data_IF_113482991486
#
_entry.id   IF_113482991486
#
_cell.length_a   1.000
_cell.length_b   1.000
_cell.length_c   1.000
_cell.angle_alpha   90.00
_cell.angle_beta   90.00
_cell.angle_gamma   90.00
#
_symmetry.space_group_name_H-M   'P 1'
#
loop_
_entity.id
_entity.type
_entity.pdbx_description
1 polymer ?
#
# COMPACT_ATOMS: atom_id res chain seq x y z
N UNK A 1 12.03 -15.91 -11.59
CA UNK A 1 11.73 -14.00 -11.02
C UNK A 1 12.23 -13.12 -12.40
N UNK A 2 12.93 -13.26 -13.29
CA UNK A 2 13.26 -12.14 -14.46
C UNK A 2 11.53 -12.26 -15.17
N UNK A 3 10.91 -13.67 -15.53
CA UNK A 3 9.66 -14.01 -16.63
C UNK A 3 8.82 -12.75 -15.69
N UNK A 4 8.20 -12.61 -14.68
CA UNK A 4 7.42 -11.63 -14.27
C UNK A 4 7.58 -9.64 -14.45
N UNK A 5 9.10 -9.94 -14.56
CA UNK A 5 9.72 -8.07 -14.86
C UNK A 5 10.00 -8.42 -16.65
N UNK A 6 9.63 -9.43 -17.58
CA UNK A 6 9.53 -9.25 -19.02
C UNK A 6 8.27 -8.08 -19.73
N UNK A 7 9.07 -7.79 -20.93
CA UNK A 7 8.05 -6.76 -21.06
C UNK A 7 7.78 -7.17 -22.77
N UNK A 8 7.09 -6.58 -23.33
CA UNK A 8 6.97 -6.35 -24.53
C UNK A 8 8.21 -5.59 -25.31
N UNK A 9 9.16 -6.60 -26.15
CA UNK A 9 9.99 -5.73 -26.43
C UNK A 9 9.90 -4.78 -27.79
N UNK A 10 8.34 -4.72 -28.08
CA UNK A 10 8.32 -3.75 -29.08
C UNK A 10 8.25 -2.39 -28.98
N UNK A 11 7.72 -2.23 -27.75
CA UNK A 11 7.57 -1.12 -27.10
C UNK A 11 8.62 -0.55 -26.64
N UNK A 12 8.88 0.75 -26.87
CA UNK A 12 9.77 1.58 -27.12
C UNK A 12 9.96 2.28 -26.04
N UNK A 13 11.65 2.80 -25.19
CA UNK A 13 11.92 3.18 -24.13
C UNK A 13 10.92 4.66 -23.69
N UNK A 14 10.95 5.32 -25.26
CA UNK A 14 10.07 6.69 -24.50
C UNK A 14 8.84 6.44 -23.91
N UNK A 15 7.86 5.33 -24.22
CA UNK A 15 6.67 5.12 -23.84
C UNK A 15 6.31 4.71 -22.83
N UNK A 16 7.33 4.32 -22.51
CA UNK A 16 7.54 3.96 -21.01
C UNK A 16 7.44 5.06 -20.02
N UNK A 17 8.69 5.96 -20.54
CA UNK A 17 8.89 7.47 -19.93
C UNK A 17 7.80 8.04 -19.80
N UNK A 18 6.97 8.46 -21.13
CA UNK A 18 5.72 8.75 -21.50
C UNK A 18 4.54 8.30 -20.18
N UNK A 19 4.32 7.22 -20.12
CA UNK A 19 3.58 6.31 -19.23
C UNK A 19 3.55 6.29 -17.85
N UNK A 20 4.71 6.13 -17.45
CA UNK A 20 5.17 6.68 -15.56
C UNK A 20 4.79 8.40 -15.98
N UNK A 21 5.24 8.97 -16.07
CA UNK A 21 5.17 10.63 -16.23
C UNK A 21 3.81 10.90 -16.09
N UNK A 22 2.99 10.28 -17.44
CA UNK A 22 1.21 10.59 -17.10
C UNK A 22 0.94 9.72 -16.41
N UNK A 23 1.09 8.68 -15.83
CA UNK A 23 0.79 8.48 -14.40
C UNK A 23 0.72 9.33 -12.91
N UNK A 24 2.17 9.92 -12.86
CA UNK A 24 2.03 10.56 -12.08
C UNK A 24 1.59 11.80 -12.45
N UNK A 25 1.60 12.65 -13.16
CA UNK A 25 0.64 14.08 -13.59
C UNK A 25 -0.59 13.66 -13.39
N UNK A 26 -1.11 12.60 -13.07
CA UNK A 26 -2.99 12.03 -13.43
C UNK A 26 -2.67 11.85 -11.66
N UNK A 27 -2.63 11.51 -11.17
CA UNK A 27 -1.90 11.36 -9.64
C UNK A 27 -1.78 12.75 -8.67
N UNK A 28 -0.73 13.13 -9.29
CA UNK A 28 -0.54 14.45 -8.12
C UNK A 28 -0.69 15.84 -8.89
N UNK A 29 -0.74 15.52 -10.29
CA UNK A 29 -1.71 17.54 -10.60
C UNK A 29 -2.99 17.42 -11.23
N UNK A 30 -3.43 16.18 -11.37
CA UNK A 30 -5.08 16.44 -11.92
C UNK A 30 -6.16 16.03 -10.11
N UNK A 31 -5.75 14.62 -9.95
CA UNK A 31 -5.86 14.01 -8.52
C UNK A 31 -5.98 15.35 -7.67
N UNK A 32 -4.29 16.16 -7.15
CA UNK A 32 -4.00 17.70 -6.31
C UNK A 32 -5.68 18.33 -6.64
N UNK A 33 -5.83 18.32 -7.63
CA UNK A 33 -6.66 19.37 -7.99
C UNK A 33 -8.66 19.25 -7.78
N UNK A 34 -8.69 17.76 -7.80
CA UNK A 34 -9.78 17.48 -7.67
C UNK A 34 -9.88 17.01 -6.05
N UNK A 35 -8.70 16.83 -5.57
CA UNK A 35 -9.06 16.69 -3.90
C UNK A 35 -9.18 17.41 -3.36
N UNK A 36 -8.27 18.94 -3.38
CA UNK A 36 -8.52 20.01 -3.13
C UNK A 36 -9.85 21.41 -3.45
N UNK A 37 -10.42 20.90 -4.67
CA UNK A 37 -11.27 21.38 -5.53
C UNK A 37 -13.05 20.76 -4.57
N UNK A 38 -12.60 19.41 -4.06
CA UNK A 38 -13.61 18.70 -3.50
C UNK A 38 -13.62 19.09 -1.77
N UNK A 39 -12.73 19.32 -1.67
CA UNK A 39 -12.44 19.46 -0.03
C UNK A 39 -12.64 21.04 0.28
N UNK A 40 -12.52 22.00 -1.04
CA UNK A 40 -12.91 23.22 -0.88
C UNK A 40 -14.49 23.69 -0.92
N UNK A 41 -15.03 22.59 -1.80
CA UNK A 41 -16.78 22.27 -2.14
C UNK A 41 -17.83 21.70 -0.58
N UNK A 42 -16.98 20.81 -0.23
CA UNK A 42 -17.05 20.53 1.60
C UNK A 42 -16.90 21.02 2.30
N UNK A 43 -16.03 22.28 2.14
CA UNK A 43 -15.78 22.97 3.62
C UNK A 43 -14.97 21.76 4.30
N UNK A 44 -14.24 21.36 3.87
CA UNK A 44 -13.14 20.30 5.14
C UNK A 44 -11.55 20.70 4.43
N UNK A 45 -10.80 20.27 5.73
CA UNK A 45 -9.53 20.53 5.36
C UNK A 45 -8.68 19.83 6.17
N UNK A 46 -7.46 19.71 5.86
CA UNK A 46 -6.11 18.59 6.76
C UNK A 46 -6.52 18.77 8.29
N UNK A 47 -6.79 19.96 8.86
CA UNK A 47 -7.12 20.29 10.49
C UNK A 47 -8.32 20.03 10.65
N UNK A 48 -9.55 19.42 9.68
CA UNK A 48 -11.29 19.60 10.47
C UNK A 48 -11.40 18.20 10.48
N UNK A 49 -9.74 17.13 10.38
CA UNK A 49 -9.44 15.68 9.92
C UNK A 49 -10.07 14.80 11.01
N UNK A 50 -11.25 13.98 10.67
CA UNK A 50 -11.85 12.98 10.58
C UNK A 50 -13.00 12.19 10.02
N UNK A 51 -13.26 13.22 9.18
CA UNK A 51 -14.78 13.40 8.07
C UNK A 51 -14.83 12.02 6.92
N UNK A 52 -16.07 11.70 6.89
CA UNK A 52 -16.32 11.01 5.55
C UNK A 52 -15.53 11.51 3.97
N UNK A 53 -15.99 12.90 4.11
CA UNK A 53 -15.81 13.97 2.59
C UNK A 53 -14.40 14.03 2.86
N UNK A 54 -13.52 14.53 4.10
CA UNK A 54 -12.33 14.12 3.71
C UNK A 54 -11.39 13.36 3.04
N UNK A 55 -12.08 12.11 3.34
CA UNK A 55 -11.32 11.09 3.14
C UNK A 55 -12.17 10.78 1.61
N UNK A 56 -13.29 11.37 1.13
CA UNK A 56 -13.62 10.84 -0.40
C UNK A 56 -12.70 11.86 -0.97
N UNK A 57 -12.77 13.06 -0.77
CA UNK A 57 -11.78 14.22 -1.55
C UNK A 57 -10.13 13.87 -1.50
N UNK A 58 -9.55 12.88 -0.73
CA UNK A 58 -8.35 12.59 -0.32
C UNK A 58 -8.31 11.22 -1.88
N UNK A 59 -8.95 9.94 -2.12
CA UNK A 59 -9.62 9.10 -2.65
C UNK A 59 -9.43 9.37 -3.46
N UNK A 60 -10.38 10.62 -4.44
CA UNK A 60 -10.14 10.89 -5.96
C UNK A 60 -8.51 11.11 -6.74
N UNK A 61 -8.10 11.47 -5.54
CA UNK A 61 -6.46 11.89 -6.63
C UNK A 61 -6.36 10.04 -6.52
N UNK A 62 -6.40 8.75 -5.58
CA UNK A 62 -5.99 7.47 -6.06
C UNK A 62 -6.95 6.67 -6.68
N UNK A 63 -8.43 7.80 -7.23
CA UNK A 63 -9.23 6.89 -8.30
C UNK A 63 -8.45 7.20 -9.28
N UNK A 64 -7.90 8.98 -9.89
CA UNK A 64 -7.07 9.13 -11.20
C UNK A 64 -6.11 8.02 -11.07
N UNK A 65 -5.20 7.93 -10.40
CA UNK A 65 -4.40 6.83 -9.97
C UNK A 65 -4.05 5.40 -10.75
N UNK A 66 -5.47 4.88 -9.85
CA UNK A 66 -6.11 3.73 -10.89
C UNK A 66 -5.97 3.44 -11.63
N UNK A 67 -6.86 4.60 -12.60
CA UNK A 67 -7.48 4.42 -13.81
C UNK A 67 -6.40 4.94 -14.90
N UNK A 68 -5.20 6.10 -14.90
CA UNK A 68 -4.35 6.39 -15.48
C UNK A 68 -3.22 4.86 -15.39
N UNK A 69 -2.80 4.66 -13.85
CA UNK A 69 -1.96 2.96 -14.27
C UNK A 69 -3.02 1.84 -14.91
N UNK A 70 -3.93 1.69 -14.76
CA UNK A 70 -4.77 0.62 -15.24
C UNK A 70 -4.91 1.20 -16.98
N UNK A 71 -5.21 2.38 -17.64
CA UNK A 71 -4.89 2.83 -18.76
C UNK A 71 -3.55 2.89 -19.74
N UNK A 72 -2.71 3.50 -18.84
CA UNK A 72 -1.36 3.05 -19.78
C UNK A 72 -0.79 1.91 -19.56
N UNK A 73 -1.11 1.09 -19.12
CA UNK A 73 -0.82 -0.75 -18.98
C UNK A 73 -1.72 -1.48 -20.01
N UNK A 74 -2.50 -1.42 -20.32
CA UNK A 74 -3.85 -2.20 -21.01
C UNK A 74 -3.08 -1.80 -22.51
N UNK A 75 -3.71 -0.17 -22.76
CA UNK A 75 -3.46 0.39 -24.10
C UNK A 75 -2.37 0.88 -24.27
N UNK A 76 -1.37 1.49 -23.39
CA UNK A 76 -0.04 2.15 -24.02
C UNK A 76 0.52 1.10 -24.21
N UNK A 77 1.06 0.38 -23.19
CA UNK A 77 2.15 -0.53 -23.16
C UNK A 77 1.47 -1.97 -23.52
N UNK A 78 0.33 -2.38 -23.80
CA UNK A 78 -0.39 -3.31 -24.72
C UNK A 78 0.28 -4.61 -23.13
N UNK A 79 0.14 -4.42 -22.15
CA UNK A 79 0.38 -5.42 -21.27
C UNK A 79 -1.16 -6.33 -20.82
N UNK A 80 -0.70 -8.00 -20.44
CA UNK A 80 -1.82 -8.39 -20.66
C UNK A 80 -2.16 -8.41 -19.16
N UNK A 81 -3.22 -8.25 -19.13
CA UNK A 81 -4.30 -8.40 -17.83
C UNK A 81 -3.26 -9.51 -17.19
N UNK A 82 -3.03 -10.73 -17.12
CA UNK A 82 -2.67 -11.80 -16.80
C UNK A 82 -0.85 -11.53 -16.00
N UNK A 83 -0.22 -10.74 -16.97
CA UNK A 83 0.91 -10.10 -16.07
C UNK A 83 0.94 -9.01 -15.23
N UNK A 84 -0.18 -8.08 -15.21
CA UNK A 84 -0.03 -6.78 -14.25
C UNK A 84 -0.46 -7.81 -12.97
N UNK A 85 -1.10 -8.85 -12.84
CA UNK A 85 -1.99 -9.40 -11.48
C UNK A 85 -0.88 -10.95 -11.62
N UNK A 86 0.10 -11.18 -12.02
CA UNK A 86 0.71 -12.23 -12.29
C UNK A 86 0.38 -13.30 -12.76
N UNK A 87 -0.75 -13.69 -12.26
CA UNK A 87 -1.06 -14.56 -13.01
C UNK A 87 -2.93 -14.62 -13.37
N UNK A 88 -3.63 -15.53 -13.68
CA UNK A 88 -5.10 -15.38 -13.75
C UNK A 88 -4.95 -17.30 -14.39
N UNK A 89 -5.94 -17.55 -13.26
CA UNK A 89 -6.86 -16.57 -12.26
C UNK A 89 -6.07 -15.98 -11.93
N UNK A 90 -7.05 -15.35 -11.04
CA UNK A 90 -6.42 -14.70 -9.60
C UNK A 90 -6.59 -15.40 -8.48
N UNK A 91 -5.10 -15.98 -7.60
CA UNK A 91 -4.72 -16.56 -6.28
C UNK A 91 -5.52 -16.33 -4.99
N UNK A 92 -6.62 -16.95 -5.32
CA UNK A 92 -7.68 -15.70 -4.19
C UNK A 92 -6.90 -16.43 -2.19
N UNK A 93 -6.44 -17.56 -2.63
CA UNK A 93 -6.17 -18.31 -1.05
C UNK A 93 -4.90 -17.99 -0.82
N UNK A 94 -3.55 -17.51 -1.79
CA UNK A 94 -2.39 -16.57 -1.55
C UNK A 94 -2.84 -15.02 -1.42
N UNK A 95 -3.77 -14.34 -1.52
CA UNK A 95 -4.76 -13.29 -1.00
C UNK A 95 -5.05 -13.05 0.42
N UNK A 96 -5.74 -14.18 0.85
CA UNK A 96 -6.85 -14.69 1.66
C UNK A 96 -5.46 -14.95 2.84
N UNK A 97 -4.61 -15.48 2.55
CA UNK A 97 -3.57 -16.00 3.70
C UNK A 97 -2.93 -14.91 3.87
N UNK A 98 -2.69 -14.19 2.93
CA UNK A 98 -1.66 -12.73 3.58
C UNK A 98 -2.01 -11.75 4.27
N UNK A 99 -3.69 -11.39 3.92
CA UNK A 99 -4.74 -10.64 4.36
C UNK A 99 -5.12 -11.22 5.73
N UNK A 100 -5.13 -12.14 5.73
CA UNK A 100 -5.71 -12.94 7.53
C UNK A 100 -4.34 -13.08 8.39
N UNK A 101 -2.96 -13.26 7.94
CA UNK A 101 -1.70 -13.40 8.71
C UNK A 101 -1.63 -11.89 9.04
N UNK A 102 -1.20 -10.77 8.21
CA UNK A 102 -1.19 -9.67 8.58
C UNK A 102 -1.89 -9.14 9.82
N UNK A 103 -3.43 -9.17 9.48
CA UNK A 103 -4.48 -8.67 10.13
C UNK A 103 -4.28 -9.39 11.67
N UNK A 104 -3.70 -10.53 11.66
CA UNK A 104 -4.04 -11.10 12.94
C UNK A 104 -2.32 -10.54 13.77
N UNK A 105 -1.19 -10.60 12.85
CA UNK A 105 -0.33 -9.76 13.35
C UNK A 105 -0.17 -8.60 14.06
N UNK A 106 -1.05 -7.60 13.57
CA UNK A 106 -1.79 -5.93 13.46
C UNK A 106 -2.36 -6.41 15.03
N UNK A 107 -3.37 -7.41 14.96
CA UNK A 107 -3.97 -7.08 15.99
C UNK A 107 -3.06 -7.54 17.16
N UNK A 108 -2.65 -8.90 16.92
CA UNK A 108 -1.39 -9.12 18.43
C UNK A 108 -0.43 -8.22 18.91
N UNK A 109 0.03 -6.97 17.73
CA UNK A 109 1.11 -6.51 18.12
C UNK A 109 0.12 -5.34 18.95
N UNK A 110 -1.01 -4.98 18.35
CA UNK A 110 -1.74 -3.88 19.31
C UNK A 110 -1.60 -4.36 20.54
N UNK A 111 -2.15 -5.70 20.81
CA UNK A 111 -2.23 -5.99 22.15
C UNK A 111 -1.32 -6.22 23.18
N UNK A 112 -0.42 -6.46 22.64
CA UNK A 112 1.13 -6.38 23.08
C UNK A 112 1.53 -4.88 23.37
N UNK A 113 1.49 -3.71 22.53
CA UNK A 113 1.49 -2.28 22.86
C UNK A 113 0.30 -2.13 23.68
N UNK A 114 -0.85 -2.67 24.01
CA UNK A 114 -1.72 -1.75 24.89
C UNK A 114 -1.48 -2.95 26.25
N UNK A 115 -0.94 -3.65 26.23
CA UNK A 115 -0.43 -4.19 27.65
C UNK A 115 0.57 -3.64 28.25
N UNK A 116 1.88 -3.56 27.43
CA UNK A 116 2.92 -3.01 27.76
C UNK A 116 2.73 -1.29 28.44
N UNK A 117 1.58 -0.46 27.80
CA UNK A 117 1.46 0.86 27.72
C UNK A 117 0.11 0.99 27.58
N UNK A 118 -0.60 0.76 29.01
CA UNK A 118 -2.05 0.52 29.24
C UNK A 118 -3.10 1.96 28.92
N UNK A 119 -2.11 3.12 28.97
CA UNK A 119 -2.54 3.89 28.93
C UNK A 119 -2.50 4.57 27.30
N UNK A 120 -2.10 4.02 26.51
CA UNK A 120 -1.88 4.55 24.98
C UNK A 120 -3.08 4.66 24.34
N UNK A 121 -3.69 3.45 23.78
CA UNK A 121 -4.93 3.70 23.64
C UNK A 121 -5.94 3.78 24.26
N UNK A 122 -7.25 4.66 23.35
CA UNK A 122 -8.40 4.98 23.85
C UNK A 122 -9.03 4.81 22.67
N UNK A 123 -10.42 3.66 23.17
CA UNK A 123 -11.54 3.69 22.15
C UNK A 123 -12.60 4.78 22.37
N UNK A 124 -13.15 5.01 20.29
CA UNK A 124 -13.62 5.76 20.17
C UNK A 124 -15.40 4.86 19.53
N UNK A 125 -15.87 5.58 20.09
CA UNK A 125 -17.34 4.69 19.85
C UNK A 125 -18.19 5.58 18.77
N UNK A 126 -18.40 4.80 18.00
CA UNK A 126 -19.40 4.46 16.14
C UNK A 126 -20.63 5.40 16.62
N UNK A 127 -20.23 6.77 15.37
CA UNK A 127 -21.03 7.40 15.38
C UNK A 127 -22.18 7.64 14.12
N UNK A 128 -23.20 8.37 13.83
CA UNK A 128 -24.16 7.79 13.01
C UNK A 128 -23.19 7.69 11.50
N UNK A 129 -22.62 9.19 11.15
CA UNK A 129 -21.77 9.04 10.01
C UNK A 129 -20.90 8.21 9.46
N UNK A 130 -20.45 7.54 10.72
CA UNK A 130 -19.18 6.04 10.35
C UNK A 130 -19.74 5.51 9.43
N UNK A 131 -20.68 5.02 9.59
CA UNK A 131 -21.20 3.17 8.22
C UNK A 131 -21.16 3.60 7.22
N UNK A 132 -21.78 5.38 6.85
CA UNK A 132 -20.95 5.71 5.33
C UNK A 132 -19.48 6.02 4.85
N UNK A 133 -18.63 6.14 6.04
CA UNK A 133 -17.11 6.29 6.25
C UNK A 133 -16.59 4.75 5.85
N UNK A 134 -17.09 3.80 6.35
CA UNK A 134 -16.43 2.16 6.75
C UNK A 134 -17.05 1.80 5.62
N UNK A 135 -17.82 1.98 4.92
CA UNK A 135 -18.48 1.89 3.21
C UNK A 135 -17.72 2.22 2.29
N UNK A 136 -17.11 4.13 2.45
CA UNK A 136 -16.35 4.50 1.57
C UNK A 136 -14.80 3.24 1.91
N UNK A 137 -14.21 3.50 2.69
CA UNK A 137 -13.47 2.75 3.23
C UNK A 137 -13.38 1.50 2.25
N UNK A 138 -13.88 0.37 2.76
CA UNK A 138 -14.19 -0.66 1.92
C UNK A 138 -13.97 -1.11 0.72
N UNK A 139 -14.71 0.15 -0.14
CA UNK A 139 -14.51 0.10 -1.43
C UNK A 139 -13.70 1.37 -2.33
N UNK A 140 -12.75 2.12 -1.53
CA UNK A 140 -12.01 3.21 -1.82
C UNK A 140 -10.81 2.67 -1.68
N UNK A 141 -10.26 2.26 -0.26
CA UNK A 141 -9.36 1.30 -0.08
C UNK A 141 -8.79 0.65 -0.79
N UNK A 142 -9.51 -0.65 -1.33
CA UNK A 142 -9.04 -1.57 -2.11
C UNK A 142 -8.57 -1.13 -3.74
N UNK A 143 -9.29 0.29 -4.47
CA UNK A 143 -8.64 0.31 -5.71
C UNK A 143 -7.72 1.56 -5.40
N UNK A 144 -7.21 2.24 -4.38
CA UNK A 144 -5.81 2.54 -3.91
C UNK A 144 -5.14 1.67 -3.66
N UNK A 145 -5.06 0.58 -2.92
CA UNK A 145 -4.27 -0.20 -2.66
C UNK A 145 -3.85 -1.18 -4.28
N UNK A 146 -4.51 -1.35 -5.23
CA UNK A 146 -4.42 -1.81 -6.15
C UNK A 146 -3.55 -0.56 -7.20
N UNK A 147 -4.12 0.43 -7.47
CA UNK A 147 -3.55 1.38 -8.17
C UNK A 147 -1.84 1.44 -7.45
N UNK A 148 -1.11 1.22 -6.50
CA UNK A 148 -0.02 1.14 -5.61
C UNK A 148 0.31 0.45 -6.49
N UNK A 149 -0.42 -1.69 -6.45
CA UNK A 149 0.27 -2.36 -6.34
C UNK A 149 0.88 -2.30 -7.36
N UNK A 150 -0.24 -2.23 -8.45
CA UNK A 150 -0.02 -2.42 -10.00
C UNK A 150 1.57 -1.38 -10.51
N UNK A 151 1.01 -0.43 -9.94
CA UNK A 151 2.62 0.86 -10.61
C UNK A 151 3.42 0.59 -9.48
N UNK A 152 3.63 0.64 -7.99
CA UNK A 152 4.96 -0.08 -7.58
C UNK A 152 5.82 -1.44 -7.88
N UNK A 153 4.87 -2.11 -7.85
CA UNK A 153 5.46 -3.71 -7.99
C UNK A 153 5.50 -3.96 -9.23
N UNK A 154 4.22 -3.63 -10.47
CA UNK A 154 4.81 -3.99 -11.62
C UNK A 154 5.74 -2.62 -12.63
N UNK A 155 4.89 -1.51 -12.58
CA UNK A 155 4.65 -0.89 -13.50
C UNK A 155 6.76 0.04 -13.51
N UNK A 156 6.97 0.69 -12.19
CA UNK A 156 8.52 0.81 -11.88
C UNK A 156 9.54 -0.20 -11.87
N UNK A 157 9.25 -1.44 -11.36
CA UNK A 157 10.00 -2.47 -11.42
C UNK A 157 10.74 -2.75 -12.67
N UNK A 158 9.40 -2.90 -14.03
CA UNK A 158 9.65 -3.37 -15.37
C UNK A 158 10.28 -2.46 -15.89
N UNK A 159 10.01 -1.27 -15.77
CA UNK A 159 10.91 -0.24 -15.94
C UNK A 159 12.26 -0.15 -16.49
N UNK A 160 12.63 0.07 -14.63
CA UNK A 160 13.76 -0.34 -14.51
C UNK A 160 14.80 -1.20 -14.54
N UNK A 161 13.89 -2.37 -14.81
CA UNK A 161 14.49 -3.76 -15.19
C UNK A 161 14.96 -3.68 -16.59
N UNK A 162 14.47 -2.77 -17.58
CA UNK A 162 14.47 -2.73 -18.69
C UNK A 162 15.92 -2.16 -19.29
N UNK A 163 16.05 -0.83 -17.97
CA UNK A 163 17.19 -0.01 -17.78
C UNK A 163 18.56 -1.02 -17.43
N UNK A 164 18.20 -1.81 -16.48
CA UNK A 164 19.34 -2.60 -15.71
C UNK A 164 18.79 -3.96 -15.44
N UNK A 165 18.86 -5.13 -16.22
CA UNK A 165 18.46 -6.27 -16.11
C UNK A 165 18.75 -7.33 -14.68
N UNK A 166 18.53 -6.80 -13.46
CA UNK A 166 18.69 -7.45 -11.88
C UNK A 166 17.59 -6.81 -11.35
N UNK A 167 16.96 -8.13 -11.32
CA UNK A 167 15.52 -8.09 -10.48
C UNK A 167 15.49 -7.13 -8.78
N UNK A 168 16.47 -7.66 -8.40
CA UNK A 168 16.70 -7.45 -6.62
C UNK A 168 16.86 -5.86 -7.08
N UNK A 169 17.86 -5.17 -7.89
CA UNK A 169 17.78 -3.36 -7.77
C UNK A 169 16.32 -2.93 -8.55
N UNK A 170 15.77 -3.87 -9.33
CA UNK A 170 14.26 -2.57 -10.14
C UNK A 170 13.66 -3.20 -9.00
N UNK A 171 13.20 -3.95 -7.71
CA UNK A 171 12.97 -3.90 -6.36
C UNK A 171 13.07 -2.97 -5.28
N UNK A 172 14.31 -2.98 -5.26
CA UNK A 172 14.95 -1.63 -4.47
C UNK A 172 14.92 0.08 -4.95
N UNK A 173 14.60 0.11 -6.01
CA UNK A 173 14.30 1.43 -6.66
C UNK A 173 12.79 1.58 -6.87
N UNK A 174 12.68 0.41 -6.87
CA UNK A 174 10.41 0.80 -6.85
C UNK A 174 10.14 1.07 -5.28
N UNK A 175 10.71 0.42 -4.05
CA UNK A 175 10.85 0.52 -2.59
C UNK A 175 11.43 1.81 -2.71
N UNK A 176 12.32 2.61 -2.88
CA UNK A 176 12.73 3.70 -2.93
C UNK A 176 11.55 5.08 -3.17
N UNK A 177 11.01 4.74 -4.71
CA UNK A 177 9.95 5.44 -5.14
C UNK A 177 8.97 5.75 -4.18
N UNK A 178 8.13 4.35 -3.82
CA UNK A 178 7.00 4.16 -2.99
C UNK A 178 7.83 5.50 -1.28
N UNK A 179 9.16 4.98 -1.00
CA UNK A 179 8.95 5.89 0.04
C UNK A 179 8.80 6.89 -0.27
N UNK A 180 9.55 7.81 -1.27
CA UNK A 180 10.00 8.92 -1.85
C UNK A 180 8.48 9.87 -1.63
N UNK A 181 7.24 8.84 -2.41
CA UNK A 181 5.83 9.95 -2.11
C UNK A 181 5.32 10.28 -1.13
N UNK A 182 6.30 9.13 -0.12
CA UNK A 182 5.61 9.54 1.29
C UNK A 182 6.44 10.94 1.81
N UNK A 183 7.23 11.49 1.39
CA UNK A 183 8.06 12.18 2.09
C UNK A 183 7.17 13.54 2.30
N UNK A 184 6.23 13.88 2.05
CA UNK A 184 5.09 15.24 2.30
C UNK A 184 4.10 14.67 3.35
N UNK A 185 4.50 13.56 3.86
CA UNK A 185 3.32 13.03 4.80
C UNK A 185 3.71 13.67 6.37
N UNK A 186 2.37 13.84 7.12
CA UNK A 186 3.23 14.92 8.48
C UNK A 186 3.62 13.75 9.32
N UNK A 187 4.55 12.77 9.42
CA UNK A 187 5.18 12.43 10.11
C UNK A 187 6.69 12.46 9.99
N UNK A 188 6.66 13.13 8.36
CA UNK A 188 8.06 13.52 8.05
C UNK A 188 8.45 15.33 8.92
N UNK A 189 7.69 15.51 9.28
CA UNK A 189 8.59 17.13 10.13
C UNK A 189 8.97 16.12 12.08
N UNK A 190 9.06 14.91 12.08
CA UNK A 190 9.81 14.89 13.35
C UNK A 190 11.01 14.40 13.64
N UNK A 191 11.67 14.61 14.32
CA UNK A 191 12.71 14.52 14.53
C UNK A 191 13.75 12.94 13.95
N UNK A 192 12.41 12.10 14.66
CA UNK A 192 12.93 10.57 13.60
C UNK A 192 12.36 10.50 12.87
N UNK A 193 11.95 11.11 11.55
CA UNK A 193 11.29 11.08 10.33
C UNK A 193 12.17 9.81 9.54
N UNK A 194 13.32 9.56 9.91
CA UNK A 194 14.44 8.44 9.47
C UNK A 194 13.73 6.86 9.66
N UNK A 195 13.32 6.84 11.06
CA UNK A 195 12.61 5.64 10.73
C UNK A 195 11.66 5.14 10.21
N UNK A 196 10.50 6.42 10.23
CA UNK A 196 9.26 6.15 9.70
C UNK A 196 9.58 5.61 8.01
N UNK A 197 10.25 6.86 7.32
CA UNK A 197 11.12 6.40 6.27
C UNK A 197 11.63 4.72 6.35
N UNK A 198 12.09 4.79 7.17
CA UNK A 198 12.42 3.20 7.35
C UNK A 198 11.80 1.88 6.86
N UNK A 199 10.57 2.13 7.52
CA UNK A 199 9.71 1.65 8.05
C UNK A 199 8.99 1.34 6.39
N UNK A 200 8.56 2.66 5.71
CA UNK A 200 7.98 2.28 4.42
C UNK A 200 9.00 1.47 3.17
N UNK A 201 10.24 2.37 3.50
CA UNK A 201 10.97 1.52 2.85
C UNK A 201 10.82 -0.16 2.96
N UNK A 202 11.08 -0.69 4.09
CA UNK A 202 11.02 -2.29 4.00
C UNK A 202 9.92 -2.72 4.32
N UNK A 203 8.83 -1.72 3.89
CA UNK A 203 7.34 -2.20 3.36
C UNK A 203 7.36 -2.57 2.37
N UNK A 204 7.66 -1.52 1.64
CA UNK A 204 7.70 -1.49 -0.02
C UNK A 204 8.53 -2.48 -0.38
N UNK A 205 9.98 -2.56 0.42
CA UNK A 205 10.69 -3.78 -0.29
C UNK A 205 10.45 -5.10 -0.42
N UNK A 206 9.58 -5.51 0.92
CA UNK A 206 9.44 -6.62 1.15
C UNK A 206 8.04 -7.16 0.24
N UNK A 207 7.32 -6.16 0.04
CA UNK A 207 5.83 -6.73 -0.88
C UNK A 207 6.28 -6.58 -2.22
N UNK A 208 7.84 -5.98 -2.15
CA UNK A 208 8.19 -6.44 -3.65
C UNK A 208 9.09 -7.29 -4.12
N UNK A 209 9.62 -7.83 -2.80
CA UNK A 209 9.97 -9.69 -2.64
C UNK A 209 9.16 -10.54 -3.13
N UNK A 210 8.04 -10.59 -2.03
CA UNK A 210 6.78 -11.53 -2.53
C UNK A 210 6.27 -11.27 -3.78
N UNK A 211 6.12 -10.35 -4.43
CA UNK A 211 5.86 -10.25 -5.75
C UNK A 211 6.84 -11.03 -6.73
N UNK A 212 8.37 -11.11 -6.48
CA UNK A 212 8.67 -12.04 -7.01
C UNK A 212 8.99 -13.05 -7.01
N UNK A 213 8.87 -13.56 -5.58
CA UNK A 213 8.82 -15.11 -5.28
C UNK A 213 7.46 -15.62 -5.44
N UNK A 214 6.57 -15.14 -5.55
CA UNK A 214 4.88 -15.43 -5.76
C UNK A 214 4.75 -15.19 -7.22
N UNK A 215 5.38 -14.67 -7.72
CA UNK A 215 5.42 -14.66 -9.28
C UNK A 215 3.60 -13.47 -9.56
N UNK A 216 2.83 -13.16 -8.45
CA UNK A 216 2.21 -12.46 -8.68
C UNK A 216 1.90 -11.17 -7.44
N UNK A 217 0.86 -10.72 -7.18
CA UNK A 217 0.54 -9.51 -6.77
C UNK A 217 -0.56 -10.01 -5.24
N UNK A 218 -0.79 -11.48 -5.47
CA UNK A 218 -1.57 -11.24 -4.43
C UNK A 218 -1.56 -11.41 -2.94
N UNK A 219 -0.33 -12.21 -2.20
CA UNK A 219 0.02 -11.35 -1.00
C UNK A 219 0.39 -10.07 -0.66
N UNK A 220 1.38 -9.65 -1.93
CA UNK A 220 1.53 -7.85 -1.65
C UNK A 220 0.12 -7.37 -1.15
N UNK A 221 -0.70 -7.40 -2.22
CA UNK A 221 -2.00 -6.80 -2.22
C UNK A 221 -2.94 -7.00 -0.94
N UNK A 222 -2.44 -8.58 -0.35
CA UNK A 222 -3.33 -8.43 1.00
C UNK A 222 -2.38 -8.54 2.49
N UNK A 223 -1.15 -8.29 2.44
CA UNK A 223 -0.82 -7.69 3.56
C UNK A 223 -1.02 -5.83 3.46
N UNK A 224 -0.90 -4.89 2.31
CA UNK A 224 -1.35 -4.47 2.64
C UNK A 224 -2.46 -3.38 2.23
N UNK A 225 -3.42 -4.37 1.63
CA UNK A 225 -5.16 -4.09 2.20
C UNK A 225 -5.62 -4.36 3.70
N UNK A 226 -4.69 -5.15 4.02
CA UNK A 226 -4.89 -5.30 5.85
C UNK A 226 -4.50 -4.26 6.62
N UNK A 227 -2.93 -3.65 6.31
CA UNK A 227 -2.38 -2.74 6.82
C UNK A 227 -3.63 -1.46 6.44
N UNK A 228 -4.15 -1.07 5.42
CA UNK A 228 -4.92 0.47 5.08
C UNK A 228 -5.94 0.03 6.03
N UNK A 229 -6.86 -0.93 5.77
CA UNK A 229 -8.18 -1.70 6.65
C UNK A 229 -8.16 -1.21 8.28
N UNK A 230 -6.72 -1.64 8.99
CA UNK A 230 -6.44 -1.43 9.89
C UNK A 230 -6.04 -0.33 10.83
N UNK A 231 -5.34 0.61 9.95
CA UNK A 231 -5.46 1.93 10.40
C UNK A 231 -6.57 2.84 9.50
N UNK A 232 -7.50 2.85 9.00
CA UNK A 232 -8.28 3.29 8.17
C UNK A 232 -9.76 3.39 9.34
N UNK A 233 -9.62 1.75 9.88
CA UNK A 233 -10.63 1.82 10.39
C UNK A 233 -10.76 0.81 12.21
N UNK A 234 -9.57 0.43 12.45
CA UNK A 234 -9.10 -0.16 13.99
C UNK A 234 -8.46 0.91 14.28
N UNK A 235 -6.94 0.94 14.22
CA UNK A 235 -6.03 1.83 15.52
C UNK A 235 -5.38 2.91 14.36
N UNK A 236 -6.30 4.32 14.70
CA UNK A 236 -5.47 5.20 14.46
C UNK A 236 -4.51 5.95 14.96
N UNK A 237 -3.36 6.64 14.52
CA UNK A 237 -2.47 7.92 15.50
C UNK A 237 -2.58 9.09 14.64
N UNK A 238 -1.77 9.53 15.99
CA UNK A 238 -1.16 11.25 15.61
C UNK A 238 0.44 11.02 15.19
N UNK A 239 0.64 11.52 13.87
CA UNK A 239 0.42 12.69 13.25
C UNK A 239 0.17 11.81 11.73
N UNK A 240 -0.50 10.90 11.92
CA UNK A 240 -1.53 10.06 10.64
C UNK A 240 -1.40 11.34 9.34
N UNK A 241 -1.02 10.89 8.32
CA UNK A 241 -1.21 11.63 6.76
C UNK A 241 -3.28 11.65 6.77
N UNK A 242 -3.41 10.36 7.18
CA UNK A 242 -5.41 10.54 6.73
C UNK A 242 -6.02 10.42 8.43
N UNK A 243 -6.31 11.34 8.67
CA UNK A 243 -6.98 11.06 10.14
C UNK A 243 -8.24 10.22 9.70
N UNK A 244 -8.43 9.45 10.87
CA UNK A 244 -9.73 8.68 10.28
C UNK A 244 -10.81 8.68 11.80
N UNK A 245 -11.56 8.63 12.06
CA UNK A 245 -12.49 8.00 13.06
C UNK A 245 -12.60 6.19 13.20
N UNK A 246 -10.91 5.95 13.31
CA UNK A 246 -11.06 4.48 13.87
C UNK A 246 -11.61 4.56 14.86
N UNK A 247 -11.96 2.75 15.37
CA UNK A 247 -12.53 2.51 16.73
C UNK A 247 -11.03 2.70 17.54
N UNK A 248 -10.20 2.82 17.66
CA UNK A 248 -9.03 3.06 18.46
C UNK A 248 -8.18 4.19 18.59
N UNK A 249 -7.47 5.05 18.97
CA UNK A 249 -6.72 5.66 19.02
C UNK A 249 -5.59 5.74 19.84
N UNK A 250 -4.39 5.38 19.29
CA UNK A 250 -3.09 5.79 20.31
C UNK A 250 -2.72 6.90 20.14
N UNK A 251 -2.19 7.68 21.65
CA UNK A 251 -1.62 8.58 21.42
C UNK A 251 0.25 7.96 21.94
N UNK A 252 0.46 6.88 21.75
CA UNK A 252 1.78 6.22 21.79
C UNK A 252 2.15 6.21 19.97
N UNK A 253 2.63 7.52 19.90
CA UNK A 253 3.57 6.96 19.02
C UNK A 253 5.34 7.21 18.74
N UNK A 254 5.30 6.01 19.21
CA UNK A 254 7.19 5.84 19.21
C UNK A 254 7.61 5.11 17.47
N UNK A 255 7.92 6.25 16.59
CA UNK A 255 9.23 5.10 15.57
C UNK A 255 9.91 4.56 15.67
N UNK A 256 11.03 4.53 16.84
CA UNK A 256 11.54 3.59 17.14
C UNK A 256 11.11 1.95 17.34
N UNK A 257 9.83 1.89 18.39
CA UNK A 257 9.06 1.16 18.49
C UNK A 257 8.33 0.44 17.78
N UNK A 258 7.68 0.85 16.68
CA UNK A 258 6.78 0.68 15.91
C UNK A 258 7.66 0.12 14.32
N UNK A 259 8.63 0.64 14.33
CA UNK A 259 9.74 0.02 13.58
C UNK A 259 10.33 -1.02 13.26
N UNK A 260 10.77 -1.39 15.16
CA UNK A 260 10.89 -2.25 15.32
C UNK A 260 10.18 -3.88 15.59
N UNK A 261 8.75 -3.09 16.20
CA UNK A 261 7.34 -4.12 16.11
C UNK A 261 7.19 -4.67 14.72
N UNK A 262 7.19 -3.49 13.34
CA UNK A 262 6.58 -4.12 12.32
C UNK A 262 8.01 -5.14 11.51
N UNK A 263 9.44 -4.53 11.75
CA UNK A 263 10.21 -5.36 11.28
C UNK A 263 10.11 -7.09 11.65
N UNK A 264 10.00 -6.82 13.23
CA UNK A 264 9.63 -8.58 13.82
C UNK A 264 8.35 -9.54 13.04
N UNK A 265 7.17 -8.58 13.33
CA UNK A 265 6.34 -8.88 12.54
C UNK A 265 6.33 -9.32 10.84
N UNK A 266 6.97 -8.29 10.59
CA UNK A 266 7.20 -9.29 8.80
C UNK A 266 8.28 -10.02 8.74
N UNK A 267 9.20 -10.20 10.18
CA UNK A 267 9.93 -11.49 9.73
C UNK A 267 9.45 -13.08 9.85
N UNK A 268 8.26 -13.05 11.31
CA UNK A 268 7.85 -13.84 11.49
C UNK A 268 6.55 -14.01 10.19
N UNK A 269 5.98 -12.85 9.53
CA UNK A 269 5.08 -13.31 8.65
C UNK A 269 5.66 -13.64 7.03
N UNK A 270 6.80 -13.15 6.86
CA UNK A 270 7.63 -14.26 5.77
C UNK A 270 8.38 -15.88 6.06
N UNK A 271 8.78 -16.03 7.70
CA UNK A 271 8.90 -17.57 7.69
C UNK A 271 7.49 -18.29 7.66
N UNK A 272 6.45 -17.62 7.84
CA UNK A 272 4.73 -18.33 7.95
C UNK A 272 4.54 -18.86 6.92
N UNK A 273 4.37 -17.57 5.68
CA UNK A 273 4.54 -17.70 4.49
C UNK A 273 5.01 -18.99 3.61
N UNK A 274 6.47 -19.26 4.24
CA UNK A 274 7.53 -19.66 3.26
C UNK A 274 7.19 -21.47 4.14
N UNK A 275 6.78 -21.19 5.48
CA UNK A 275 6.44 -22.44 5.49
C UNK A 275 4.80 -23.31 4.62
N UNK A 276 4.08 -22.57 4.50
CA UNK A 276 2.94 -22.44 3.95
C UNK A 276 3.43 -23.13 2.30
N UNK A 277 4.34 -22.67 1.78
CA UNK A 277 4.38 -22.76 0.37
C UNK A 277 5.60 -24.37 0.37
N UNK A 278 6.36 -24.86 1.30
CA UNK A 278 7.24 -25.65 1.90
C UNK A 278 5.87 -27.08 1.99
N UNK A 279 5.34 -27.16 2.45
CA UNK A 279 3.83 -27.76 3.20
C UNK A 279 3.25 -28.27 1.27
N UNK A 280 2.59 -27.05 0.72
CA UNK A 280 2.01 -26.80 -0.62
C UNK A 280 3.25 -27.83 -1.29
N UNK A 281 4.39 -27.86 -1.47
CA UNK A 281 5.13 -28.73 -2.51
C UNK A 281 5.19 -29.76 -1.59
N UNK A 282 5.10 -30.48 -0.73
CA UNK A 282 5.46 -31.84 -0.11
C UNK A 282 3.35 -32.60 -0.68
N UNK A 283 2.41 -31.99 -0.41
CA UNK A 283 1.56 -32.56 -0.65
C UNK A 283 1.01 -32.78 -2.17
N UNK A 284 1.73 -31.98 -3.23
CA UNK A 284 1.42 -32.11 -4.10
C UNK A 284 2.90 -32.23 -5.32
N UNK A 285 3.80 -32.48 -5.02
CA UNK A 285 5.22 -32.74 -5.64
C UNK A 285 5.43 -34.37 -5.65
#
# INVERSE_FOLDING_TARGET
MAEFLEQNPRIGLGRWILSILFVLFSWWGLGSVASLGLMEFWQVTFFTGSSLYFFLAVHAGFVLFFISTGWVQIFILKQKLSLLLGMQPFRWERFTQAFCLWSGLLILGTLIETLIFPQSISFQAMQGEQFAYIVAVCLLTPIQVLAEEIFFRTLVPRFVYRLWPQPVFAVIFAALCFTGVHLQNPEMGSATAWLVMGYYFLFALLAGFLVLTDKGLERAMGWHLATNLFAFLILSYEPSPIRTPALFHTRHFDPAWNFAQFALMAGVGYAILWWLDSREQEVFG
#
